data_IF_182365619403
#
_entry.id   IF_182365619403
#
_cell.length_a   1.000
_cell.length_b   1.000
_cell.length_c   1.000
_cell.angle_alpha   90.00
_cell.angle_beta   90.00
_cell.angle_gamma   90.00
#
_symmetry.space_group_name_H-M   'P 1'
#
loop_
_entity.id
_entity.type
_entity.pdbx_description
1 polymer ?
#
# COMPACT_ATOMS: atom_id res chain seq x y z
N UNK A 1 -8.54 -4.69 12.51
CA UNK A 1 -7.95 -4.73 11.55
C UNK A 1 -7.99 -5.79 10.16
N UNK A 2 -7.99 -5.66 9.35
CA UNK A 2 -8.37 -6.36 8.25
C UNK A 2 -6.75 -6.92 7.70
N UNK A 3 -6.85 -8.54 7.78
CA UNK A 3 -5.73 -8.81 7.33
C UNK A 3 -5.34 -8.36 5.59
N UNK A 4 -4.40 -8.58 5.10
CA UNK A 4 -3.79 -7.96 4.08
C UNK A 4 -2.68 -8.72 3.37
N UNK A 5 -2.32 -9.08 1.87
CA UNK A 5 -1.49 -9.59 1.89
C UNK A 5 -0.39 -8.88 1.35
N UNK A 6 1.04 -8.86 1.13
CA UNK A 6 1.77 -7.88 1.26
C UNK A 6 2.03 -7.20 -0.25
N UNK A 7 1.42 -7.88 -1.37
CA UNK A 7 0.86 -7.41 -2.64
C UNK A 7 0.02 -6.27 -2.44
N UNK A 8 -1.17 -6.98 -2.36
CA UNK A 8 -2.63 -6.43 -2.19
C UNK A 8 -2.08 -5.22 -1.10
N UNK A 9 -1.62 -4.71 -0.54
CA UNK A 9 -1.35 -3.75 0.17
C UNK A 9 0.10 -2.77 -0.40
N UNK A 10 0.96 -3.34 -1.81
CA UNK A 10 1.44 -2.45 -2.55
C UNK A 10 0.40 -2.04 -3.33
N UNK A 11 -0.63 -2.48 -4.04
CA UNK A 11 -1.72 -2.19 -4.87
C UNK A 11 -2.29 -1.29 -4.18
N UNK A 12 -2.75 -1.09 -3.28
CA UNK A 12 -3.68 -0.08 -2.31
C UNK A 12 -2.58 1.21 -2.40
N UNK A 13 -1.47 1.26 -1.76
CA UNK A 13 -0.73 2.26 -1.83
C UNK A 13 -0.40 2.86 -3.08
N UNK A 14 -0.38 2.09 -4.00
CA UNK A 14 -0.31 2.45 -5.33
C UNK A 14 -1.86 2.64 -5.66
N UNK A 15 -2.59 2.49 -5.12
CA UNK A 15 -3.80 3.35 -5.86
C UNK A 15 -4.12 4.28 -4.74
N UNK A 16 -3.70 4.83 -3.75
CA UNK A 16 -3.93 6.19 -3.11
C UNK A 16 -4.82 6.16 -1.83
N UNK A 17 -5.37 4.14 -1.71
CA UNK A 17 -6.17 4.51 -0.59
C UNK A 17 -5.35 3.96 0.47
N UNK A 18 -4.12 4.37 1.09
CA UNK A 18 -3.46 4.08 2.72
C UNK A 18 -3.40 5.82 2.21
N UNK A 19 -4.16 6.03 3.87
CA UNK A 19 -3.32 7.63 4.32
C UNK A 19 -2.14 7.55 5.40
N UNK A 20 -2.05 6.55 6.12
CA UNK A 20 -1.28 6.39 7.32
C UNK A 20 -0.39 4.74 6.80
N UNK A 21 0.63 4.56 6.91
CA UNK A 21 1.55 3.19 7.38
C UNK A 21 2.66 3.04 8.52
N UNK A 22 2.20 2.73 9.02
CA UNK A 22 3.50 2.14 10.70
C UNK A 22 4.27 0.84 10.40
N UNK A 23 5.37 0.56 10.47
CA UNK A 23 6.14 -0.88 10.54
C UNK A 23 6.15 -1.22 12.09
N UNK A 24 5.86 -2.30 12.75
CA UNK A 24 5.77 -2.17 14.15
C UNK A 24 6.70 -3.71 13.89
N UNK A 25 7.52 -3.99 14.70
CA UNK A 25 8.22 -5.36 15.24
C UNK A 25 7.39 -6.54 15.75
N UNK A 26 8.08 -7.56 15.22
CA UNK A 26 7.41 -8.76 15.61
C UNK A 26 8.08 -9.23 16.37
N UNK A 27 7.67 -10.46 17.34
CA UNK A 27 8.50 -11.14 17.79
C UNK A 27 8.98 -12.41 17.03
N UNK A 28 10.56 -12.21 17.06
CA UNK A 28 11.03 -13.57 16.56
C UNK A 28 12.25 -14.46 17.51
N UNK A 29 11.78 -15.56 17.47
CA UNK A 29 12.52 -16.23 18.23
C UNK A 29 14.28 -16.76 17.73
N UNK A 30 14.25 -15.78 16.32
CA UNK A 30 15.64 -15.97 15.33
C UNK A 30 16.32 -14.89 15.44
N UNK A 31 17.67 -14.95 14.61
CA UNK A 31 18.68 -13.79 14.50
C UNK A 31 17.95 -12.75 13.26
N UNK A 32 16.84 -12.99 12.80
CA UNK A 32 15.97 -12.16 11.65
C UNK A 32 15.16 -11.61 12.67
N UNK A 33 15.30 -10.53 12.02
CA UNK A 33 14.45 -9.26 12.17
C UNK A 33 13.12 -9.15 11.15
N UNK A 34 11.72 -9.86 12.58
CA UNK A 34 10.42 -9.78 11.48
C UNK A 34 9.95 -8.64 11.92
N UNK A 35 9.17 -7.82 10.78
CA UNK A 35 8.26 -6.86 11.26
C UNK A 35 7.10 -6.93 10.94
N UNK A 36 5.72 -6.46 10.95
CA UNK A 36 4.51 -6.63 9.95
C UNK A 36 4.10 -4.99 9.86
N UNK A 37 3.39 -4.69 8.90
CA UNK A 37 2.84 -3.58 8.34
C UNK A 37 1.44 -3.09 9.04
N UNK A 38 1.22 -1.97 9.66
CA UNK A 38 -0.23 -1.55 9.61
C UNK A 38 -0.60 -0.17 9.22
N UNK A 39 -1.53 -0.28 8.39
CA UNK A 39 -2.18 0.78 7.31
C UNK A 39 -3.27 0.87 7.70
N UNK A 40 -3.69 2.61 7.78
CA UNK A 40 -4.87 3.07 8.11
C UNK A 40 -5.25 3.41 6.32
N UNK A 41 -6.51 3.33 5.80
CA UNK A 41 -7.01 3.45 4.58
C UNK A 41 -8.02 4.56 4.33
N UNK A 42 -8.11 5.17 3.47
CA UNK A 42 -9.03 6.53 3.88
C UNK A 42 -10.59 6.54 4.45
N UNK A 43 -10.95 5.29 4.41
CA UNK A 43 -12.54 5.37 5.18
C UNK A 43 -12.64 4.79 6.27
N UNK A 44 -11.06 4.83 7.23
CA UNK A 44 -10.77 4.97 8.25
C UNK A 44 -10.63 3.43 8.63
N UNK A 45 -10.82 2.30 7.85
CA UNK A 45 -10.34 0.95 7.67
C UNK A 45 -8.65 0.72 8.00
N UNK A 46 -8.46 -0.16 9.20
CA UNK A 46 -7.06 -0.57 9.31
C UNK A 46 -6.93 -2.00 8.63
N UNK A 47 -6.30 -2.17 8.29
CA UNK A 47 -5.34 -3.13 7.55
C UNK A 47 -4.11 -3.37 7.92
N UNK A 48 -3.85 -5.01 8.23
CA UNK A 48 -2.39 -5.38 8.56
C UNK A 48 -1.96 -6.68 8.11
N UNK A 49 -0.76 -6.79 8.05
CA UNK A 49 -0.03 -7.74 7.17
C UNK A 49 0.68 -8.38 7.88
N UNK A 50 1.04 -10.20 7.04
CA UNK A 50 1.45 -10.95 8.47
C UNK A 50 2.93 -10.32 8.75
N UNK A 51 3.88 -11.11 10.09
CA UNK A 51 5.18 -10.85 9.47
C UNK A 51 5.97 -11.21 8.39
N UNK A 52 6.49 -10.29 7.91
CA UNK A 52 7.76 -10.47 7.33
C UNK A 52 8.91 -9.85 7.61
N UNK A 53 10.15 -10.49 6.93
CA UNK A 53 11.49 -9.87 7.27
C UNK A 53 11.17 -8.54 6.81
N UNK A 54 12.06 -7.64 7.68
CA UNK A 54 12.11 -6.16 7.54
C UNK A 54 12.72 -5.69 6.52
N UNK A 55 13.54 -6.51 5.67
CA UNK A 55 14.05 -5.89 4.20
C UNK A 55 13.62 -5.63 2.96
N UNK A 56 12.05 -6.98 3.28
CA UNK A 56 10.80 -6.68 2.92
C UNK A 56 9.82 -5.38 2.57
N UNK A 57 9.30 -5.66 3.87
CA UNK A 57 8.47 -4.67 4.38
C UNK A 57 9.01 -3.11 4.09
N UNK A 58 10.70 -2.25 4.22
CA UNK A 58 11.16 -1.51 4.48
C UNK A 58 10.83 -0.96 2.70
N UNK A 59 10.74 -1.76 1.70
CA UNK A 59 11.19 -1.55 0.47
C UNK A 59 9.71 -0.87 -0.24
N UNK A 60 8.61 -1.69 0.68
CA UNK A 60 7.39 -1.43 0.47
C UNK A 60 7.02 0.20 1.07
N UNK A 61 7.29 0.22 2.30
CA UNK A 61 7.33 1.22 3.15
C UNK A 61 7.77 2.33 2.33
N UNK A 62 9.23 2.45 1.45
CA UNK A 62 9.89 3.74 0.70
C UNK A 62 9.06 4.10 -0.86
N UNK A 63 8.58 2.82 -0.91
CA UNK A 63 7.32 2.94 -2.15
C UNK A 63 5.75 3.90 -1.86
N UNK A 64 5.42 3.22 -0.30
CA UNK A 64 4.57 4.58 0.38
C UNK A 64 4.72 5.87 0.20
N UNK A 65 6.66 5.82 0.59
CA UNK A 65 6.56 7.27 1.28
C UNK A 65 6.74 8.04 -0.80
N UNK A 66 7.55 7.25 -1.44
CA UNK A 66 7.86 7.99 -2.62
C UNK A 66 6.41 8.20 -3.08
N UNK A 67 5.38 7.63 -3.17
CA UNK A 67 3.53 7.81 -3.75
C UNK A 67 2.99 8.88 -3.63
N UNK A 68 3.04 8.72 -1.86
CA UNK A 68 2.50 9.86 -1.31
C UNK A 68 2.67 11.15 -1.47
N UNK A 69 3.54 11.45 -1.81
CA UNK A 69 4.02 12.93 -1.99
C UNK A 69 3.88 13.54 -3.38
N UNK A 70 3.71 12.70 -4.30
CA UNK A 70 4.17 12.86 -5.68
C UNK A 70 2.54 13.11 -5.91
N UNK A 71 1.27 13.14 -5.66
CA UNK A 71 0.06 13.62 -6.22
C UNK A 71 -0.30 12.32 -7.95
N UNK A 72 0.57 11.54 -7.88
CA UNK A 72 0.38 11.14 -9.23
C UNK A 72 -1.09 10.15 -9.39
N UNK A 73 -1.94 10.23 -8.53
CA UNK A 73 -3.40 9.73 -8.81
C UNK A 73 -4.31 11.01 -9.62
N UNK A 74 -3.62 12.22 -9.37
CA UNK A 74 -4.33 13.56 -9.70
C UNK A 74 -3.72 13.61 -10.72
N UNK A 75 -2.57 12.94 -11.81
CA UNK A 75 -2.50 12.97 -13.39
C UNK A 75 -3.77 11.68 -13.72
N UNK A 76 -3.07 10.15 -13.28
CA UNK A 76 -4.00 9.44 -13.43
C UNK A 76 -5.75 9.76 -14.15
N UNK A 77 -6.11 10.80 -12.67
CA UNK A 77 -7.66 10.73 -13.14
C UNK A 77 -8.02 11.85 -14.24
N UNK A 78 -6.49 12.19 -15.01
CA UNK A 78 -7.39 12.98 -16.29
C UNK A 78 -8.63 12.13 -16.92
N UNK A 79 -9.27 13.10 -17.37
CA UNK A 79 -10.27 12.61 -18.33
C UNK A 79 -10.06 11.26 -19.20
N UNK A 80 -8.35 12.24 -20.10
CA UNK A 80 -8.40 11.77 -21.13
C UNK A 80 -7.56 10.31 -21.05
N UNK A 81 -7.08 9.88 -19.61
CA UNK A 81 -6.50 8.33 -19.46
C UNK A 81 -7.84 7.57 -19.39
N UNK A 82 -8.57 8.21 -18.39
CA UNK A 82 -9.89 7.50 -18.10
C UNK A 82 -10.77 6.96 -19.65
N UNK A 83 -11.31 8.01 -20.07
CA UNK A 83 -11.55 8.00 -21.85
C UNK A 83 -11.19 6.60 -22.44
N UNK A 84 -10.14 5.92 -22.52
CA UNK A 84 -9.56 4.88 -23.35
C UNK A 84 -10.31 3.41 -23.50
N UNK A 85 -11.21 3.46 -22.14
CA UNK A 85 -11.21 2.05 -21.77
C UNK A 85 -12.71 2.01 -21.92
N UNK A 86 -13.59 2.73 -22.57
CA UNK A 86 -14.81 2.21 -23.00
C UNK A 86 -15.35 3.01 -23.90
N UNK A 87 -15.38 2.58 -25.22
CA UNK A 87 -16.17 3.39 -26.22
C UNK A 87 -15.99 2.50 -27.36
N UNK A 88 -16.47 1.69 -27.19
CA UNK A 88 -16.90 0.58 -28.30
C UNK A 88 -18.80 -0.15 -27.66
N UNK A 89 -19.60 1.00 -27.57
CA UNK A 89 -20.61 0.69 -27.92
C UNK A 89 -21.01 0.54 -29.16
N UNK A 90 -21.31 -0.17 -30.19
CA UNK A 90 -22.00 -1.02 -31.16
C UNK A 90 -23.47 -0.32 -30.92
#
# INVERSE_FOLDING_TARGET
>A
MKPVALLDLEGLILNGFIQHLEIIDCESPSNTRLSKIIGKLNDGTEVVTECYEYSRLSRIYLVFVNYRDKNWFSEVKSRAVMSGITYDLE
#
